data_IF_864410324794
#
_entry.id   IF_864410324794
#
_cell.length_a   1.000
_cell.length_b   1.000
_cell.length_c   1.000
_cell.angle_alpha   90.00
_cell.angle_beta   90.00
_cell.angle_gamma   90.00
#
_symmetry.space_group_name_H-M   'P 1'
#
loop_
_entity.id
_entity.type
_entity.pdbx_description
1 polymer ?
#
# COMPACT_ATOMS: atom_id res chain seq x y z
N UNK A 1 9.85 0.69 27.45
CA UNK A 1 9.42 1.35 26.82
C UNK A 1 11.10 0.90 25.14
N UNK A 2 10.54 0.25 24.46
CA UNK A 2 11.18 -0.30 23.26
C UNK A 2 11.47 1.40 22.60
N UNK A 3 12.94 1.37 22.62
CA UNK A 3 12.94 2.74 21.83
C UNK A 3 12.61 2.43 20.32
N UNK A 4 11.88 3.09 19.45
CA UNK A 4 11.43 2.84 18.31
C UNK A 4 12.27 2.77 17.22
N UNK A 5 12.36 1.67 16.45
CA UNK A 5 13.15 1.75 15.02
C UNK A 5 13.30 3.21 14.40
N UNK A 6 14.38 3.86 14.27
CA UNK A 6 14.38 4.96 13.41
C UNK A 6 15.26 4.47 12.28
N UNK A 7 14.88 5.27 10.76
CA UNK A 7 15.40 5.18 9.51
C UNK A 7 14.62 6.53 8.24
N UNK A 8 15.20 6.33 7.45
CA UNK A 8 15.28 7.59 6.43
C UNK A 8 14.25 6.19 5.22
N UNK A 9 13.21 6.84 4.64
CA UNK A 9 12.61 6.51 3.72
C UNK A 9 12.39 7.53 2.47
N UNK A 10 13.26 7.20 1.13
CA UNK A 10 14.04 7.93 0.05
C UNK A 10 12.26 7.95 -1.18
N UNK A 11 11.62 8.30 -0.48
CA UNK A 11 10.16 8.79 -2.29
C UNK A 11 10.69 9.04 -3.34
N UNK A 12 11.96 9.88 -3.54
CA UNK A 12 12.46 10.57 -4.58
C UNK A 12 13.58 9.85 -4.87
N UNK A 13 13.75 9.48 -6.43
CA UNK A 13 15.14 9.35 -6.71
C UNK A 13 16.03 10.36 -6.87
N UNK A 14 16.96 10.88 -6.13
CA UNK A 14 17.55 11.75 -6.21
C UNK A 14 18.86 11.77 -7.93
N UNK A 15 18.14 12.47 -8.52
CA UNK A 15 18.98 12.56 -9.80
C UNK A 15 20.85 13.88 -9.26
N UNK A 16 21.19 12.68 -8.83
CA UNK A 16 22.62 13.55 -8.86
C UNK A 16 22.84 13.64 -9.89
N UNK A 17 23.13 14.67 -10.60
CA UNK A 17 23.35 15.23 -12.23
C UNK A 17 24.73 14.54 -12.65
N UNK A 18 24.68 13.53 -13.52
CA UNK A 18 25.75 13.15 -14.53
C UNK A 18 24.96 12.38 -15.62
N UNK A 19 24.70 12.94 -16.92
CA UNK A 19 24.13 13.22 -18.39
C UNK A 19 22.67 12.81 -18.37
N UNK A 20 22.04 13.57 -19.01
CA UNK A 20 20.34 13.75 -19.61
C UNK A 20 20.29 12.30 -20.43
N UNK A 21 19.83 11.09 -19.74
CA UNK A 21 19.46 10.10 -20.90
C UNK A 21 19.28 8.95 -19.94
N UNK A 22 18.55 8.57 -19.77
CA UNK A 22 17.77 7.50 -19.12
C UNK A 22 16.99 8.00 -17.28
N UNK A 23 16.10 8.83 -17.28
CA UNK A 23 14.58 8.49 -16.86
C UNK A 23 14.59 7.00 -16.71
N UNK A 24 14.90 6.42 -15.61
CA UNK A 24 14.58 4.71 -15.13
C UNK A 24 13.36 5.16 -14.44
N UNK A 25 12.05 4.91 -15.22
CA UNK A 25 10.74 5.13 -14.71
C UNK A 25 10.41 4.49 -13.80
N UNK A 26 10.13 4.80 -12.51
CA UNK A 26 9.95 4.11 -11.11
C UNK A 26 8.67 2.95 -11.57
N UNK A 27 9.02 1.84 -11.36
CA UNK A 27 7.94 0.33 -12.43
C UNK A 27 6.46 1.06 -11.60
N UNK A 28 5.36 1.01 -12.44
CA UNK A 28 3.95 0.94 -12.20
C UNK A 28 3.73 -0.79 -11.89
N UNK A 29 2.96 -0.85 -10.70
CA UNK A 29 2.49 -2.11 -10.70
C UNK A 29 1.11 -2.09 -10.74
N UNK A 30 0.50 -0.82 -10.81
CA UNK A 30 -0.61 -0.90 -10.89
C UNK A 30 -1.30 -2.27 -11.34
N UNK A 31 -2.72 -3.12 -10.91
CA UNK A 31 -3.20 -3.89 -11.28
C UNK A 31 -2.50 -5.38 -11.49
N UNK A 32 -0.90 -5.34 -11.18
CA UNK A 32 0.12 -6.52 -10.65
C UNK A 32 0.06 -6.68 -9.27
N UNK A 33 -0.23 -6.12 -8.23
CA UNK A 33 -0.51 -6.58 -7.08
C UNK A 33 -1.81 -7.20 -6.55
N UNK A 34 -1.46 -8.52 -5.83
CA UNK A 34 -2.17 -9.54 -5.28
C UNK A 34 -2.09 -9.73 -4.15
N UNK A 35 -3.07 -9.91 -3.46
CA UNK A 35 -3.20 -10.40 -1.86
C UNK A 35 -4.33 -11.72 -2.03
N UNK A 36 -3.54 -12.58 -1.42
CA UNK A 36 -4.32 -14.06 -1.58
C UNK A 36 -4.73 -13.93 -0.21
N UNK A 37 -5.27 -15.14 -0.39
CA UNK A 37 -6.35 -15.90 0.93
C UNK A 37 -5.62 -16.35 1.34
N UNK A 38 -4.14 -17.00 1.32
CA UNK A 38 -3.37 -18.26 2.18
C UNK A 38 -1.55 -17.22 2.48
N UNK A 39 -1.11 -17.59 3.21
CA UNK A 39 0.44 -17.35 3.32
C UNK A 39 1.45 -18.24 2.59
N UNK A 40 2.49 -17.60 2.01
CA UNK A 40 3.36 -18.08 0.82
C UNK A 40 4.42 -17.94 1.63
N UNK A 41 5.40 -19.68 2.28
CA UNK A 41 6.27 -19.02 3.11
C UNK A 41 7.77 -18.75 2.24
N UNK A 42 7.87 -18.77 0.86
CA UNK A 42 9.27 -18.50 0.38
C UNK A 42 9.07 -16.66 0.20
N UNK A 43 9.41 -16.31 0.18
CA UNK A 43 9.89 -14.73 -0.24
C UNK A 43 10.93 -14.65 -1.52
N UNK A 44 10.59 -14.22 -2.36
CA UNK A 44 11.62 -14.30 -3.63
C UNK A 44 10.53 -13.63 -5.13
N UNK A 45 11.82 -14.54 -5.78
CA UNK A 45 10.98 -14.19 -7.24
C UNK A 45 10.51 -15.28 -7.38
N UNK A 46 9.45 -15.08 -8.98
CA UNK A 46 7.81 -15.88 -9.11
C UNK A 46 7.54 -15.67 -10.13
N UNK A 47 7.52 -16.50 -11.44
CA UNK A 47 6.94 -16.25 -12.65
C UNK A 47 5.32 -16.33 -12.19
N UNK A 48 4.90 -15.27 -11.59
CA UNK A 48 3.70 -15.02 -11.71
C UNK A 48 2.71 -14.63 -13.34
N UNK A 49 3.20 -13.98 -13.97
CA UNK A 49 2.66 -13.60 -14.80
C UNK A 49 2.15 -15.10 -16.10
N UNK A 50 3.38 -16.23 -15.97
CA UNK A 50 3.33 -17.33 -16.48
C UNK A 50 2.31 -17.84 -15.43
N UNK A 51 1.84 -18.50 -14.90
CA UNK A 51 1.35 -19.19 -13.89
C UNK A 51 -0.23 -18.63 -13.16
N UNK A 52 -0.20 -17.52 -12.45
CA UNK A 52 -1.26 -16.83 -11.97
C UNK A 52 -2.28 -15.95 -12.90
N UNK A 53 -2.57 -16.92 -13.65
CA UNK A 53 -3.91 -16.25 -15.40
C UNK A 53 -5.26 -15.65 -14.53
N UNK A 54 -5.57 -14.69 -14.52
CA UNK A 54 -6.68 -14.19 -14.13
C UNK A 54 -7.29 -13.74 -15.19
N UNK A 55 -9.29 -13.95 -15.14
CA UNK A 55 -9.84 -13.89 -16.07
C UNK A 55 -10.70 -13.10 -15.68
N UNK A 56 -11.41 -11.99 -16.31
CA UNK A 56 -12.48 -11.32 -15.84
C UNK A 56 -13.84 -12.20 -15.54
N UNK A 57 -14.68 -12.08 -14.38
CA UNK A 57 -15.61 -13.04 -14.93
C UNK A 57 -16.91 -12.15 -15.42
N UNK A 58 -17.22 -10.98 -15.61
CA UNK A 58 -17.96 -10.28 -16.35
C UNK A 58 -19.24 -9.95 -15.24
N UNK A 59 -19.13 -10.19 -14.13
CA UNK A 59 -19.55 -9.95 -12.88
C UNK A 59 -18.74 -8.48 -12.36
N UNK A 60 -19.97 -7.35 -12.00
CA UNK A 60 -19.47 -6.36 -10.86
C UNK A 60 -20.07 -6.77 -9.17
N UNK A 61 -19.68 -6.60 -8.47
CA UNK A 61 -19.43 -7.17 -7.54
C UNK A 61 -19.83 -5.35 -6.42
N UNK A 62 -20.71 -4.62 -5.83
CA UNK A 62 -20.28 -3.73 -4.90
C UNK A 62 -19.81 -2.64 -5.90
N UNK A 63 -20.22 -2.61 -7.30
CA UNK A 63 -19.40 -1.29 -8.61
C UNK A 63 -17.94 -1.91 -8.09
N UNK A 64 -17.24 -3.03 -8.44
CA UNK A 64 -16.23 -3.61 -8.28
C UNK A 64 -16.03 -4.80 -9.61
N UNK A 65 -15.12 -4.74 -10.60
CA UNK A 65 -14.96 -5.78 -11.66
C UNK A 65 -14.60 -6.78 -11.10
N UNK A 66 -15.12 -7.90 -10.90
CA UNK A 66 -14.95 -9.21 -10.47
C UNK A 66 -14.07 -10.15 -11.32
N UNK A 67 -13.01 -10.85 -10.70
CA UNK A 67 -11.78 -11.80 -12.00
C UNK A 67 -12.07 -13.24 -11.10
N UNK A 68 -11.88 -14.18 -11.80
CA UNK A 68 -11.42 -15.37 -11.20
C UNK A 68 -9.69 -15.58 -11.57
N UNK A 69 -9.44 -16.65 -10.73
CA UNK A 69 -8.01 -17.54 -10.92
C UNK A 69 -8.03 -18.72 -10.06
N UNK A 70 -7.00 -19.11 -10.69
CA UNK A 70 -6.74 -20.65 -9.72
C UNK A 70 -5.52 -20.42 -9.02
N UNK A 71 -4.86 -20.86 -8.59
CA UNK A 71 -3.86 -21.23 -6.91
C UNK A 71 -3.58 -22.29 -6.72
N UNK A 72 -2.74 -23.31 -6.41
CA UNK A 72 -2.43 -24.69 -5.95
C UNK A 72 -4.05 -25.81 -6.71
N UNK A 73 -4.38 -25.57 -7.47
CA UNK A 73 -6.20 -26.12 -8.00
C UNK A 73 -6.92 -25.62 -6.71
N UNK A 74 -6.93 -24.32 -6.16
CA UNK A 74 -7.85 -23.74 -5.48
C UNK A 74 -8.53 -22.85 -6.44
N UNK A 75 -10.18 -22.57 -6.37
CA UNK A 75 -10.65 -21.26 -7.10
C UNK A 75 -10.57 -20.10 -6.53
N UNK A 76 -9.95 -18.58 -6.95
CA UNK A 76 -10.21 -17.83 -6.26
C UNK A 76 -11.42 -17.00 -7.03
N UNK A 77 -12.23 -16.32 -6.08
CA UNK A 77 -12.89 -14.99 -6.76
C UNK A 77 -12.30 -13.79 -6.28
N UNK A 78 -11.93 -12.55 -7.09
CA UNK A 78 -11.09 -11.52 -6.57
C UNK A 78 -11.68 -10.31 -6.99
N UNK A 79 -11.19 -9.02 -7.29
CA UNK A 79 -11.91 -7.63 -6.96
C UNK A 79 -10.61 -6.97 -6.73
N UNK A 80 -10.54 -5.73 -8.15
CA UNK A 80 -9.67 -4.45 -8.19
C UNK A 80 -9.89 -3.48 -7.42
N UNK A 81 -9.64 -3.64 -6.08
CA UNK A 81 -9.63 -2.44 -5.42
C UNK A 81 -8.78 -1.23 -5.41
N UNK A 82 -8.99 0.22 -6.31
CA UNK A 82 -8.28 0.85 -6.34
C UNK A 82 -8.18 1.86 -4.81
N UNK A 83 -6.82 2.14 -4.49
CA UNK A 83 -6.68 3.22 -3.50
C UNK A 83 -7.06 4.04 -3.45
N UNK A 84 -7.94 4.67 -2.09
CA UNK A 84 -8.42 5.70 -1.65
C UNK A 84 -7.62 6.89 -2.40
N UNK A 85 -8.45 8.08 -2.48
CA UNK A 85 -8.59 9.09 -3.33
C UNK A 85 -7.19 10.36 -2.12
N UNK A 86 -6.19 10.71 -2.77
CA UNK A 86 -5.56 11.05 -1.75
C UNK A 86 -3.96 10.25 -1.14
N UNK A 87 -4.69 9.00 -1.09
CA UNK A 87 -3.10 7.81 -0.94
C UNK A 87 -2.70 7.19 -2.00
N UNK A 88 -1.45 7.10 -2.05
CA UNK A 88 -0.84 5.81 -2.91
C UNK A 88 0.30 4.72 -2.58
N UNK A 89 0.12 3.59 -3.04
CA UNK A 89 0.53 2.62 -2.76
C UNK A 89 2.35 2.38 -3.08
N UNK A 90 3.20 1.58 -2.52
CA UNK A 90 4.37 1.59 -2.91
C UNK A 90 4.87 0.54 -2.08
N UNK A 91 5.92 -0.11 -3.40
CA UNK A 91 6.21 -1.08 -2.46
C UNK A 91 7.82 -0.35 -1.96
N UNK A 92 8.32 -0.49 -0.61
CA UNK A 92 9.72 -0.28 -0.33
C UNK A 92 10.68 -1.19 -0.41
N UNK A 93 12.06 -1.19 -0.69
CA UNK A 93 13.52 -1.94 -0.56
C UNK A 93 14.25 -1.91 0.46
N UNK A 94 14.86 -2.53 1.08
CA UNK A 94 15.97 -1.98 1.88
C UNK A 94 17.44 -1.31 1.17
N UNK A 95 17.61 -0.49 0.96
CA UNK A 95 18.83 -0.09 0.66
C UNK A 95 20.39 -1.03 0.67
N UNK A 96 20.49 -1.95 -0.02
CA UNK A 96 21.70 -2.79 0.03
C UNK A 96 22.63 -1.78 -0.11
N UNK A 97 23.52 -1.51 1.01
CA UNK A 97 24.95 -0.47 0.57
C UNK A 97 26.00 -2.05 -0.02
N UNK A 98 26.07 -2.16 -0.96
CA UNK A 98 26.63 -3.05 -1.57
C UNK A 98 27.87 -2.87 -0.70
N UNK A 99 28.50 -3.85 -1.01
CA UNK A 99 30.06 -4.61 -0.57
C UNK A 99 31.27 -3.69 -0.86
N UNK A 100 31.25 -2.75 -0.72
CA UNK A 100 32.54 -1.86 -0.96
C UNK A 100 33.07 -0.82 -0.09
N UNK A 101 34.12 -1.24 0.40
CA UNK A 101 35.04 -0.54 1.18
C UNK A 101 34.30 0.01 2.38
N UNK A 102 34.61 -0.78 3.45
CA UNK A 102 35.24 -0.38 4.99
C UNK A 102 35.86 1.16 5.07
N UNK A 103 35.54 1.92 5.55
CA UNK A 103 36.28 3.25 6.46
C UNK A 103 34.77 4.29 5.78
N UNK A 104 33.94 4.37 6.21
CA UNK A 104 33.04 5.91 6.90
C UNK A 104 32.13 5.43 8.32
N UNK A 105 32.39 5.95 9.64
CA UNK A 105 31.14 6.20 10.26
C UNK A 105 30.35 5.23 10.78
N UNK A 106 29.97 4.59 11.99
CA UNK A 106 28.33 4.15 12.32
C UNK A 106 27.66 4.60 12.25
N UNK A 107 26.56 5.32 10.87
CA UNK A 107 26.02 5.77 10.61
C UNK A 107 24.14 5.23 9.54
N UNK A 108 23.29 4.73 10.83
CA UNK A 108 22.26 4.44 10.39
C UNK A 108 21.84 3.49 9.29
N UNK A 109 21.77 2.34 9.67
CA UNK A 109 21.67 1.24 8.39
C UNK A 109 20.44 0.79 8.16
N UNK A 110 19.62 1.75 8.52
CA UNK A 110 17.79 1.96 8.25
C UNK A 110 17.74 2.78 7.19
N UNK A 111 17.93 2.39 5.73
CA UNK A 111 17.55 3.45 5.06
C UNK A 111 17.21 2.62 3.72
N UNK A 112 15.68 3.11 3.50
CA UNK A 112 14.59 2.22 2.55
C UNK A 112 14.31 3.29 1.29
N UNK A 113 14.15 2.92 0.17
CA UNK A 113 13.80 3.07 -1.24
C UNK A 113 12.48 2.59 -1.78
N UNK A 114 12.07 3.58 -2.30
CA UNK A 114 10.57 3.20 -3.35
C UNK A 114 11.08 2.30 -4.71
N UNK A 115 10.74 1.33 -4.54
CA UNK A 115 11.37 0.09 -5.66
C UNK A 115 10.41 0.26 -6.86
N UNK A 116 8.66 0.32 -6.25
CA UNK A 116 7.70 0.54 -7.52
C UNK A 116 6.29 1.45 -6.82
N UNK A 117 5.68 1.64 -7.36
CA UNK A 117 4.41 2.68 -7.29
C UNK A 117 3.09 1.69 -7.74
N UNK A 118 1.88 1.70 -6.62
CA UNK A 118 0.92 0.91 -7.46
C UNK A 118 -0.57 2.15 -7.00
N UNK A 119 -1.64 1.86 -7.91
CA UNK A 119 -2.90 2.81 -7.67
C UNK A 119 -4.05 1.56 -7.31
N UNK A 120 -3.77 0.22 -7.45
CA UNK A 120 -4.45 -0.61 -7.30
C UNK A 120 -4.42 -1.87 -6.77
N UNK A 121 -4.91 -2.73 -5.87
CA UNK A 121 -4.50 -3.85 -5.30
C UNK A 121 -6.09 -4.94 -5.53
N UNK A 122 -5.45 -6.02 -6.44
CA UNK A 122 -6.24 -6.98 -6.78
C UNK A 122 -6.49 -8.12 -5.01
N UNK A 123 -7.57 -8.35 -4.37
CA UNK A 123 -8.12 -8.86 -3.09
C UNK A 123 -8.74 -10.00 -3.68
N UNK A 124 -8.30 -11.11 -3.50
CA UNK A 124 -8.67 -12.84 -3.33
C UNK A 124 -9.75 -13.27 -2.53
N UNK A 125 -10.62 -14.14 -2.31
CA UNK A 125 -11.36 -14.83 -1.46
C UNK A 125 -11.37 -16.30 -1.81
N UNK A 126 -11.04 -17.22 -1.19
CA UNK A 126 -11.58 -18.41 -1.57
C UNK A 126 -13.00 -18.92 -2.07
N UNK A 127 -13.57 -19.33 -3.08
CA UNK A 127 -14.95 -19.49 -3.76
C UNK A 127 -15.92 -19.11 -3.06
N UNK A 128 -15.80 -17.54 -3.02
CA UNK A 128 -16.53 -16.35 -2.74
C UNK A 128 -16.17 -15.05 -3.52
N UNK A 129 -17.15 -14.50 -3.33
CA UNK A 129 -16.73 -12.77 -4.39
C UNK A 129 -16.48 -12.17 -2.80
N UNK A 130 -15.49 -11.21 -3.51
CA UNK A 130 -14.95 -10.20 -2.07
C UNK A 130 -16.32 -9.32 -1.94
N UNK A 131 -16.59 -8.81 -0.95
CA UNK A 131 -17.42 -7.54 -0.51
C UNK A 131 -16.86 -6.82 0.85
N UNK A 132 -18.02 -6.00 0.51
CA UNK A 132 -17.56 -4.65 1.89
C UNK A 132 -17.14 -5.00 3.39
N UNK A 133 -17.87 -6.11 3.66
CA UNK A 133 -17.77 -6.95 4.73
C UNK A 133 -16.20 -7.46 4.99
N UNK A 134 -15.16 -7.66 4.10
CA UNK A 134 -14.02 -8.05 4.16
C UNK A 134 -13.22 -7.20 4.99
N UNK A 135 -12.42 -7.91 5.77
CA UNK A 135 -11.35 -6.68 6.71
C UNK A 135 -10.50 -6.45 6.08
N UNK A 136 -10.20 -6.96 4.56
CA UNK A 136 -9.34 -5.77 4.22
C UNK A 136 -9.88 -4.64 3.65
N UNK A 137 -11.15 -4.49 3.10
CA UNK A 137 -11.78 -3.73 2.51
C UNK A 137 -12.13 -2.61 3.25
N UNK A 138 -12.52 -2.68 4.28
CA UNK A 138 -12.78 -2.41 5.77
C UNK A 138 -11.57 -1.70 6.29
N UNK A 139 -9.94 -1.78 6.06
CA UNK A 139 -8.97 -1.37 6.79
C UNK A 139 -9.21 0.20 5.74
N UNK A 140 -9.70 -0.11 4.56
CA UNK A 140 -9.28 1.64 4.02
C UNK A 140 -10.51 2.82 4.83
N UNK A 141 -11.21 1.64 5.30
CA UNK A 141 -12.36 3.27 6.58
C UNK A 141 -11.44 4.16 7.01
N UNK A 142 -10.47 3.07 7.90
CA UNK A 142 -9.78 4.10 8.61
C UNK A 142 -8.99 5.20 8.34
N UNK A 143 -8.43 5.00 7.02
CA UNK A 143 -8.12 6.17 6.32
C UNK A 143 -9.34 8.00 6.57
N UNK A 144 -10.21 7.09 6.10
CA UNK A 144 -11.24 8.57 6.68
C UNK A 144 -11.36 9.10 7.66
N UNK A 145 -11.61 8.29 9.04
CA UNK A 145 -11.77 8.33 10.10
C UNK A 145 -10.90 8.69 11.00
N UNK A 146 -9.25 8.25 10.47
CA UNK A 146 -7.91 8.82 11.34
C UNK A 146 -7.73 10.49 10.65
N UNK A 147 -8.34 10.48 9.38
CA UNK A 147 -8.06 11.85 8.39
C UNK A 147 -9.18 13.06 9.29
N UNK A 148 -10.11 12.87 9.72
CA UNK A 148 -10.99 13.54 10.64
C UNK A 148 -10.88 13.75 11.88
N UNK A 149 -10.00 12.59 13.00
CA UNK A 149 -9.79 12.48 14.01
C UNK A 149 -8.46 13.62 14.57
N UNK A 150 -7.21 13.46 13.58
CA UNK A 150 -6.65 14.30 13.57
C UNK A 150 -6.40 15.43 12.78
N UNK A 151 -7.75 15.96 12.06
CA UNK A 151 -8.05 17.07 11.87
C UNK A 151 -7.61 18.07 13.10
N UNK A 152 -6.73 19.54 12.28
CA UNK A 152 -6.06 20.61 13.63
C UNK A 152 -7.49 21.11 14.22
N UNK A 153 -7.50 21.34 15.28
CA UNK A 153 -8.70 22.06 15.48
C UNK A 153 -8.88 23.66 15.86
N UNK A 154 -9.51 24.04 15.23
CA UNK A 154 -9.98 25.65 14.86
C UNK A 154 -10.11 26.53 16.35
N UNK A 155 -9.74 27.78 15.61
CA UNK A 155 -9.98 28.72 17.32
C UNK A 155 -11.48 28.82 17.33
N UNK A 156 -12.16 28.64 16.28
CA UNK A 156 -13.55 28.83 16.23
C UNK A 156 -14.45 27.79 16.69
N UNK A 157 -13.79 26.36 16.24
CA UNK A 157 -14.32 24.92 17.26
C UNK A 157 -14.12 25.05 18.64
N UNK A 158 -12.90 25.61 19.02
CA UNK A 158 -13.39 25.77 20.55
C UNK A 158 -14.03 26.52 21.29
N UNK A 159 -14.14 28.08 20.56
CA UNK A 159 -15.07 28.85 21.09
C UNK A 159 -16.49 28.36 20.98
N UNK A 160 -16.97 27.48 19.96
CA UNK A 160 -18.04 26.48 19.95
C UNK A 160 -18.27 25.29 20.81
N UNK A 161 -17.40 25.07 21.01
CA UNK A 161 -17.42 23.81 22.03
C UNK A 161 -17.64 24.37 23.82
N UNK A 162 -16.90 25.50 23.98
CA UNK A 162 -17.23 26.24 25.20
C UNK A 162 -18.41 26.64 25.03
N UNK A 163 -19.18 27.70 24.07
CA UNK A 163 -20.16 28.05 24.40
C UNK A 163 -21.56 27.19 24.40
N UNK A 164 -21.30 26.12 23.78
CA UNK A 164 -22.10 24.64 23.99
C UNK A 164 -21.79 24.34 25.55
N UNK A 165 -20.58 23.87 25.93
CA UNK A 165 -20.64 23.57 27.27
C UNK A 165 -21.49 24.36 28.73
N UNK A 166 -21.02 25.91 27.95
CA UNK A 166 -22.16 27.10 29.08
C UNK A 166 -23.36 26.73 28.58
N UNK A 167 -24.06 26.37 27.84
CA UNK A 167 -25.60 25.99 27.60
C UNK A 167 -26.00 24.89 28.56
N UNK A 168 -25.27 24.04 29.02
CA UNK A 168 -25.38 22.63 29.53
C UNK A 168 -25.52 23.54 30.66
N UNK A 169 -24.99 24.02 31.40
CA UNK A 169 -24.94 24.44 32.69
C UNK A 169 -26.52 25.40 33.05
#
# INVERSE_FOLDING_TARGET
>A
MEKGTQGTIVLRKNANGESEEEEEQVADLSGQVHLLPCSIKYSGPSSVSHYFKTKPTGIESEGLKTQEANFRGRKLQGASIPIPNGYSGFVLGKKSLGKRKANTTEGNSNCWEMNAKYKSITYWNHDSLPSQDDAFLRCFHWLSVAKSMHEPATAEDLVSASAALEKMK
#
